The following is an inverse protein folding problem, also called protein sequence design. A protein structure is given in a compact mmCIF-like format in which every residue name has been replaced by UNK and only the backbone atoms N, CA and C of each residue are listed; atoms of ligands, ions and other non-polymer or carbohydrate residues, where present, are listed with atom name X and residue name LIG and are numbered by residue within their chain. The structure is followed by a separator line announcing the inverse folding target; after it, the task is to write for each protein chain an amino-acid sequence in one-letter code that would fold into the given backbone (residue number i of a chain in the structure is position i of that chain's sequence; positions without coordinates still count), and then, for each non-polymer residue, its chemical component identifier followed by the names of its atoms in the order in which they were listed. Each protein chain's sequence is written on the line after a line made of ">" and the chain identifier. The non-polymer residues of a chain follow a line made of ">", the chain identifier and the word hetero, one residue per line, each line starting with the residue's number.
data_IF_271541513167
#
_entry.id   IF_271541513167
#
_cell.length_a   1.000
_cell.length_b   1.000
_cell.length_c   1.000
_cell.angle_alpha   90.00
_cell.angle_beta   90.00
_cell.angle_gamma   90.00
#
_symmetry.space_group_name_H-M   'P 1'
#
loop_
_entity.id
_entity.type
_entity.pdbx_description
1 polymer ?
#
# COMPACT_ATOMS: atom_id res chain seq x y z
N UNK A 1 7.48 -6.58 25.00
CA UNK A 1 7.71 -5.53 23.29
C UNK A 1 7.04 -6.40 22.83
N UNK A 2 6.65 -4.99 21.74
CA UNK A 2 5.29 -4.92 20.88
C UNK A 2 6.56 -5.41 19.84
N UNK A 3 6.12 -6.76 19.55
CA UNK A 3 7.50 -6.95 17.84
C UNK A 3 6.83 -6.70 16.89
N UNK A 4 5.42 -6.73 16.61
CA UNK A 4 5.06 -6.84 15.20
C UNK A 4 4.90 -5.30 15.11
N UNK A 5 5.03 -4.61 15.64
CA UNK A 5 3.99 -2.91 14.97
C UNK A 5 5.27 -2.51 14.04
N UNK A 6 4.55 -1.63 13.22
CA UNK A 6 4.94 -1.05 12.19
C UNK A 6 4.72 0.21 12.12
N UNK A 7 6.46 0.56 12.46
CA UNK A 7 6.17 2.24 12.65
C UNK A 7 5.91 2.99 11.15
N UNK A 8 5.58 4.63 11.10
CA UNK A 8 5.18 5.13 9.83
C UNK A 8 6.11 5.32 9.37
N UNK A 9 7.39 5.06 9.48
CA UNK A 9 8.32 5.43 8.87
C UNK A 9 9.18 4.11 8.01
N UNK A 10 8.99 3.37 8.43
CA UNK A 10 9.27 2.13 8.11
C UNK A 10 8.62 1.74 7.13
N UNK A 11 6.98 1.93 7.16
CA UNK A 11 6.25 2.05 6.10
C UNK A 11 6.69 2.55 4.90
N UNK A 12 6.67 3.65 5.27
CA UNK A 12 7.07 4.53 4.29
C UNK A 12 8.54 4.18 3.36
N UNK A 13 9.31 3.75 3.86
CA UNK A 13 10.27 3.48 3.97
C UNK A 13 10.51 2.32 2.50
N UNK A 14 9.23 1.23 3.04
CA UNK A 14 9.06 0.09 2.42
C UNK A 14 7.96 0.35 0.92
N UNK A 15 7.60 1.19 0.91
CA UNK A 15 6.49 1.46 -0.18
C UNK A 15 7.80 2.42 -0.87
N UNK A 16 8.60 3.19 -0.94
CA UNK A 16 9.95 4.00 -1.85
C UNK A 16 10.78 3.06 -2.11
N UNK A 17 10.38 2.34 -1.59
CA UNK A 17 11.86 1.38 -2.09
C UNK A 17 10.75 0.75 -3.24
N UNK A 18 9.69 0.53 -3.42
CA UNK A 18 9.46 -0.25 -4.92
C UNK A 18 9.57 0.50 -6.25
N UNK A 19 9.58 -0.36 -7.00
CA UNK A 19 10.09 0.39 -8.68
C UNK A 19 9.11 1.60 -8.84
N UNK A 20 9.31 2.54 -9.21
CA UNK A 20 8.63 3.68 -9.78
C UNK A 20 7.80 4.39 -8.59
N UNK A 21 7.74 3.93 -7.24
CA UNK A 21 6.63 4.49 -6.66
C UNK A 21 7.13 6.13 -5.74
N UNK A 22 6.24 6.88 -5.62
CA UNK A 22 6.64 8.53 -5.48
C UNK A 22 5.94 8.53 -4.10
N UNK A 23 6.02 9.74 -3.29
CA UNK A 23 5.31 10.54 -2.62
C UNK A 23 4.90 11.54 -2.46
N UNK A 24 3.89 12.35 -1.98
CA UNK A 24 3.44 13.73 -1.97
C UNK A 24 2.43 13.89 -1.10
N UNK A 25 1.70 14.90 -0.98
CA UNK A 25 0.86 15.46 0.16
C UNK A 25 -0.42 16.35 -0.83
N UNK A 26 -1.33 15.52 -2.20
CA UNK A 26 -1.93 16.38 -2.83
C UNK A 26 -3.23 16.54 -1.67
N UNK A 27 -3.67 15.87 -0.40
CA UNK A 27 -4.67 16.18 0.24
C UNK A 27 -4.48 17.09 1.33
N UNK A 28 -3.35 17.49 1.16
CA UNK A 28 -2.96 18.18 2.80
C UNK A 28 -1.90 17.97 3.55
N UNK A 29 -1.17 18.21 4.45
CA UNK A 29 -0.06 18.13 5.00
C UNK A 29 -0.44 17.02 5.71
N UNK A 30 -1.42 16.13 6.30
CA UNK A 30 -1.91 15.36 6.93
C UNK A 30 -2.02 14.03 6.29
N UNK A 31 -1.70 14.07 5.09
CA UNK A 31 -1.90 12.83 4.21
C UNK A 31 -1.17 12.60 3.36
N UNK A 32 -0.23 11.86 3.77
CA UNK A 32 1.10 11.19 2.48
C UNK A 32 0.19 10.23 1.54
N UNK A 33 0.36 10.26 0.35
CA UNK A 33 0.23 9.61 -0.98
C UNK A 33 1.25 8.50 -1.66
N UNK A 34 1.42 7.60 -1.34
CA UNK A 34 2.28 7.01 -2.56
C UNK A 34 1.74 6.68 -3.86
N UNK A 35 2.04 7.21 -4.91
CA UNK A 35 2.25 6.39 -6.53
C UNK A 35 3.06 5.85 -7.02
N UNK A 36 2.40 5.58 -7.99
CA UNK A 36 3.56 4.10 -9.01
C UNK A 36 2.16 4.73 -10.33
N UNK A 37 2.92 5.20 -11.51
CA UNK A 37 2.64 5.10 -12.66
C UNK A 37 1.76 6.51 -12.37
N UNK A 38 1.37 7.42 -11.44
CA UNK A 38 0.68 8.78 -11.77
C UNK A 38 -0.65 8.12 -10.77
N UNK A 39 -0.72 6.61 -10.33
CA UNK A 39 -1.72 6.17 -9.39
C UNK A 39 -1.88 5.73 -8.10
N UNK A 40 -2.62 5.97 -7.47
CA UNK A 40 -1.88 5.87 -5.69
C UNK A 40 -2.56 4.44 -5.58
N UNK A 41 -1.67 3.85 -4.65
CA UNK A 41 -1.46 2.27 -3.93
C UNK A 41 -1.58 2.41 -2.61
N UNK A 42 -1.12 3.83 -1.77
CA UNK A 42 -1.30 3.74 -0.56
C UNK A 42 -1.44 4.97 0.21
N UNK A 43 -1.91 5.02 1.07
CA UNK A 43 -2.41 6.64 1.32
C UNK A 43 -2.39 5.99 2.79
N UNK A 44 -1.93 7.36 3.54
CA UNK A 44 -1.31 7.12 5.15
C UNK A 44 -1.68 8.70 5.80
N UNK A 45 -2.79 8.23 6.75
CA UNK A 45 -2.99 9.97 8.17
C UNK A 45 -1.90 9.17 8.48
N UNK A 46 -0.83 10.98 8.53
CA UNK A 46 -0.02 11.27 9.59
C UNK A 46 -0.52 11.55 10.80
N UNK A 47 -1.84 12.30 10.61
CA UNK A 47 -2.39 12.91 12.13
C UNK A 47 -3.16 11.82 12.98
N UNK A 48 -3.17 10.62 12.70
CA UNK A 48 -4.15 9.74 13.15
C UNK A 48 -2.95 9.06 14.09
N UNK A 49 -4.34 8.59 15.69
CA UNK A 49 -3.99 7.97 16.44
C UNK A 49 -5.11 7.39 16.73
N UNK A 50 -4.69 5.56 16.92
CA UNK A 50 -3.55 4.92 16.02
C UNK A 50 -3.32 5.51 14.78
N UNK A 51 -1.90 5.37 14.17
CA UNK A 51 -2.17 5.27 12.27
C UNK A 51 -2.68 3.87 12.01
N UNK A 52 -3.10 4.37 10.82
CA UNK A 52 -3.38 3.80 9.77
C UNK A 52 -2.99 3.68 8.10
N UNK A 53 -3.07 2.55 7.14
CA UNK A 53 -2.80 2.97 6.02
C UNK A 53 -3.98 2.40 5.22
N UNK A 54 -4.11 2.81 4.24
CA UNK A 54 -5.27 2.75 3.11
C UNK A 54 -4.44 2.23 2.33
N UNK A 55 -4.69 -0.10 1.68
CA UNK A 55 -4.42 0.09 0.54
C UNK A 55 -5.22 -0.59 -0.04
N UNK A 56 -5.02 -0.85 -1.80
CA UNK A 56 -5.59 -1.54 -2.49
C UNK A 56 -5.59 -3.48 -2.09
N UNK A 57 -6.52 -3.88 -2.40
CA UNK A 57 -6.95 -5.29 -2.11
C UNK A 57 -7.79 -6.14 -2.81
N UNK A 58 -7.29 -7.13 -3.53
CA UNK A 58 -8.28 -7.77 -4.20
C UNK A 58 -9.65 -7.98 -3.37
N UNK A 59 -10.83 -7.80 -3.58
CA UNK A 59 -11.80 -7.92 -2.82
C UNK A 59 -12.37 -8.91 -2.18
N UNK A 60 -11.99 -10.24 -2.75
CA UNK A 60 -12.08 -11.74 -1.84
C UNK A 60 -11.10 -11.80 -0.43
N UNK A 61 -9.86 -11.42 -1.31
CA UNK A 61 -8.51 -10.85 -0.02
C UNK A 61 -9.07 -10.00 1.30
N UNK A 62 -9.57 -9.36 0.54
CA UNK A 62 -9.71 -7.97 1.55
C UNK A 62 -11.07 -8.21 2.62
N UNK A 63 -12.00 -8.98 2.14
CA UNK A 63 -13.08 -9.35 3.20
C UNK A 63 -12.10 -10.39 3.96
N UNK A 64 -11.84 -11.76 3.70
CA UNK A 64 -10.37 -12.52 4.52
C UNK A 64 -10.13 -11.62 5.81
N UNK A 65 -9.03 -10.61 5.42
CA UNK A 65 -8.16 -10.09 6.35
C UNK A 65 -9.19 -9.21 7.21
N UNK A 66 -10.60 -8.42 6.52
CA UNK A 66 -10.95 -7.51 7.49
C UNK A 66 -11.56 -9.07 8.55
N UNK A 67 -11.80 -10.41 8.63
CA UNK A 67 -12.58 -11.39 8.94
C UNK A 67 -11.39 -11.71 10.11
N UNK A 68 -10.14 -12.11 9.39
CA UNK A 68 -9.16 -12.53 10.25
C UNK A 68 -8.58 -11.36 11.41
N UNK A 69 -8.42 -10.15 11.10
CA UNK A 69 -7.49 -9.25 11.77
C UNK A 69 -8.63 -8.36 12.56
N UNK A 70 -8.60 -8.00 13.34
CA UNK A 70 -10.04 -7.01 14.11
C UNK A 70 -9.31 -5.96 13.67
N UNK A 71 -8.05 -5.23 13.36
CA UNK A 71 -6.98 -3.86 12.91
C UNK A 71 -7.38 -3.94 11.76
N UNK A 72 -7.71 -4.53 10.31
CA UNK A 72 -8.35 -4.58 9.33
C UNK A 72 -9.90 -3.69 9.10
N UNK A 73 -9.99 -3.14 8.39
CA UNK A 73 -11.54 -2.24 8.38
C UNK A 73 -11.93 -1.93 6.79
N UNK A 74 -12.73 -1.65 6.36
CA UNK A 74 -13.44 -1.15 5.06
C UNK A 74 -12.67 0.14 4.89
N UNK A 75 -11.79 0.45 3.69
CA UNK A 75 -11.37 1.74 3.31
C UNK A 75 -11.94 2.78 4.20
N UNK A 76 -11.19 3.77 4.42
CA UNK A 76 -11.90 5.15 5.76
C UNK A 76 -11.97 5.89 3.94
N UNK A 77 -12.60 6.36 4.12
CA UNK A 77 -12.99 7.42 2.88
C UNK A 77 -12.45 6.82 1.56
N UNK A 78 -12.60 5.61 1.27
CA UNK A 78 -12.16 4.76 -0.41
C UNK A 78 -13.37 3.80 -0.87
N UNK A 79 -13.09 3.52 -1.68
CA UNK A 79 -14.08 2.25 -2.28
C UNK A 79 -13.74 1.29 -0.93
N UNK A 80 -15.43 0.91 -1.07
CA UNK A 80 -14.52 0.00 0.46
C UNK A 80 -14.76 -1.57 0.08
N UNK A 81 -14.98 -1.86 -1.58
CA UNK A 81 -14.60 -3.35 -2.27
C UNK A 81 -12.78 -3.43 -2.16
N UNK A 82 -12.62 -2.45 -2.90
CA UNK A 82 -11.51 -2.55 -2.98
C UNK A 82 -9.89 -1.81 -2.28
N UNK A 83 -10.90 -1.30 -1.18
CA UNK A 83 -9.55 -0.58 -0.38
C UNK A 83 -9.61 -1.11 0.87
N UNK A 84 -8.48 -1.52 2.37
CA UNK A 84 -8.94 -1.80 3.24
C UNK A 84 -8.11 -0.94 3.83
N UNK A 85 -8.20 -0.42 5.27
CA UNK A 85 -7.53 0.73 6.41
C UNK A 85 -6.80 -0.90 6.73
N UNK A 86 -5.61 -0.65 7.18
CA UNK A 86 -4.68 -1.03 8.13
C UNK A 86 -4.06 -0.80 9.32
N UNK A 87 -4.58 -1.02 10.48
CA UNK A 87 -3.97 -0.33 11.43
C UNK A 87 -2.72 -1.18 11.61
N UNK A 88 -1.95 0.25 12.11
CA UNK A 88 -0.51 0.04 11.80
C UNK A 88 -0.04 -0.81 13.45
N UNK A 89 -0.45 -0.33 14.40
CA UNK A 89 0.10 -0.91 16.12
C UNK A 89 -1.35 -1.62 16.35
N UNK A 90 -1.84 -2.44 15.36
CA UNK A 90 -2.73 -3.47 15.82
C UNK A 90 -2.58 -4.80 15.78
N UNK A 91 -3.34 -5.68 15.03
CA UNK A 91 -3.09 -7.36 15.05
C UNK A 91 -2.33 -7.93 13.91
N UNK A 92 -2.05 -7.17 13.01
CA UNK A 92 -1.66 -7.23 12.32
C UNK A 92 -0.37 -7.06 12.15
N UNK A 93 0.65 -8.53 11.67
CA UNK A 93 1.81 -8.17 12.02
C UNK A 93 2.83 -7.52 10.92
N UNK A 94 4.19 -6.92 11.37
CA UNK A 94 4.44 -6.31 10.18
C UNK A 94 5.17 -6.59 8.58
N UNK A 95 5.43 -7.76 8.65
CA UNK A 95 5.55 -8.89 7.55
C UNK A 95 4.52 -8.72 6.78
N UNK A 96 3.45 -9.22 7.39
CA UNK A 96 1.53 -8.86 6.18
C UNK A 96 1.40 -7.80 6.03
N UNK A 97 1.84 -6.43 6.84
CA UNK A 97 1.67 -5.15 6.22
C UNK A 97 2.47 -4.89 5.21
N UNK A 98 3.60 -5.57 5.22
CA UNK A 98 4.38 -4.92 4.17
C UNK A 98 4.20 -6.09 2.61
N UNK A 99 3.49 -6.86 3.19
CA UNK A 99 3.11 -7.53 2.03
C UNK A 99 1.86 -7.41 1.29
N UNK A 100 0.70 -6.76 2.07
CA UNK A 100 -0.34 -6.28 1.94
C UNK A 100 0.17 -4.67 0.91
N UNK A 101 1.31 -4.13 1.40
CA UNK A 101 1.72 -2.78 0.91
C UNK A 101 2.21 -3.47 -0.62
N UNK A 102 2.88 -4.58 -0.63
CA UNK A 102 3.88 -5.20 -2.07
C UNK A 102 2.18 -5.71 -3.33
N UNK A 103 0.80 -6.09 -2.15
CA UNK A 103 -0.21 -6.71 -2.96
C UNK A 103 -0.60 -5.53 -3.56
N UNK A 104 -0.66 -4.91 -2.89
CA UNK A 104 -1.78 -3.27 -3.61
C UNK A 104 -0.71 -2.45 -4.78
N UNK A 105 0.59 -2.66 -4.14
CA UNK A 105 1.41 -2.23 -5.33
C UNK A 105 1.19 -2.62 -6.81
N UNK A 106 1.38 -4.10 -6.77
CA UNK A 106 1.17 -5.11 -8.06
C UNK A 106 -0.24 -4.77 -8.65
N UNK A 107 -1.49 -4.29 -7.69
CA UNK A 107 -2.95 -4.44 -8.44
C UNK A 107 -2.51 -2.88 -8.78
N UNK A 108 -1.91 -2.15 -8.66
CA UNK A 108 -1.76 -1.04 -9.33
C UNK A 108 -1.37 -0.77 -10.37
N UNK A 109 0.01 -1.69 -10.47
CA UNK A 109 0.98 -1.89 -11.57
C UNK A 109 0.23 -2.54 -12.54
N UNK A 110 -0.78 -3.14 -12.08
CA UNK A 110 -1.39 -4.46 -13.01
C UNK A 110 -2.14 -3.65 -14.19
N UNK A 111 -2.79 -2.71 -12.95
CA UNK A 111 -3.61 -1.80 -14.19
C UNK A 111 -3.38 -0.54 -15.10
N UNK A 112 -2.26 -0.75 -15.00
CA UNK A 112 -1.25 0.86 -15.76
C UNK A 112 -1.10 0.18 -17.51
N UNK A 113 -1.44 1.51 -17.99
CA UNK A 113 -0.96 1.14 -19.69
C UNK A 113 0.75 -0.07 -19.71
N UNK A 114 0.17 -0.46 -21.52
CA UNK A 114 1.51 -1.21 -21.54
C UNK A 114 2.98 -0.45 -20.94
N UNK A 115 2.93 0.53 -21.75
CA UNK A 115 4.31 1.52 -21.76
C UNK A 115 4.39 1.52 -20.46
N UNK A 116 3.73 2.36 -19.39
CA UNK A 116 4.16 2.62 -18.21
C UNK A 116 4.16 0.98 -17.50
N UNK A 117 3.93 0.33 -17.71
CA UNK A 117 4.27 -0.79 -16.62
C UNK A 117 5.92 -1.12 -17.55
N UNK A 118 6.20 -1.35 -18.72
CA UNK A 118 6.94 -1.69 -19.34
C UNK A 118 8.60 -1.17 -18.83
N UNK A 119 8.05 0.47 -18.60
CA UNK A 119 9.28 1.40 -18.00
C UNK A 119 9.34 1.06 -17.16
N UNK A 120 8.74 0.42 -15.78
CA UNK A 120 9.32 0.00 -14.27
C UNK A 120 9.49 -1.39 -14.65
N UNK A 121 9.19 -2.61 -15.19
CA UNK A 121 9.87 -3.88 -15.47
C UNK A 121 10.97 -3.55 -16.18
N UNK A 122 11.21 -2.87 -17.42
CA UNK A 122 12.72 -2.69 -17.46
C UNK A 122 13.48 -1.96 -16.21
N UNK A 123 13.13 -1.45 -15.65
CA UNK A 123 14.10 -0.90 -14.65
C UNK A 123 14.25 -1.36 -13.31
N UNK A 124 13.56 -2.83 -13.65
CA UNK A 124 14.00 -3.89 -12.58
C UNK A 124 15.03 -5.16 -13.56
N UNK A 125 15.13 -4.42 -14.78
CA UNK A 125 16.28 -5.45 -15.11
C UNK A 125 15.72 -6.72 -15.69
N UNK A 126 14.88 -6.76 -15.40
CA UNK A 126 14.38 -7.97 -15.44
C UNK A 126 14.20 -7.90 -16.66
N UNK A 127 14.46 -7.64 -16.74
CA UNK A 127 14.22 -8.44 -17.27
C UNK A 127 13.59 -8.09 -18.15
N UNK A 128 13.77 -7.73 -18.29
CA UNK A 128 13.96 -7.93 -18.96
C UNK A 128 13.63 -8.20 -19.67
N UNK A 129 13.63 -8.15 -19.54
CA UNK A 129 12.86 -8.11 -20.60
C UNK A 129 12.68 -8.21 -21.31
N UNK A 130 12.81 -8.24 -20.88
CA UNK A 130 12.54 -8.05 -21.47
C UNK A 130 11.67 -8.16 -22.26
N UNK A 131 11.62 -8.19 -22.34
CA UNK A 131 10.92 -8.39 -22.45
C UNK A 131 11.21 -8.04 -23.05
#
# INVERSE_FOLDING_TARGET
>A
MPLALMHLDAFRDHCLALPGATEGLPFGPDTLVFKVGGKMFALMGLDREPPFVNLKCDPERAVELRETFESVTPGWHMNKVHWNSVGLRGDVPSGVIRELADHSYALVVASLPKTARTALGDGEGGGGDVS
#
